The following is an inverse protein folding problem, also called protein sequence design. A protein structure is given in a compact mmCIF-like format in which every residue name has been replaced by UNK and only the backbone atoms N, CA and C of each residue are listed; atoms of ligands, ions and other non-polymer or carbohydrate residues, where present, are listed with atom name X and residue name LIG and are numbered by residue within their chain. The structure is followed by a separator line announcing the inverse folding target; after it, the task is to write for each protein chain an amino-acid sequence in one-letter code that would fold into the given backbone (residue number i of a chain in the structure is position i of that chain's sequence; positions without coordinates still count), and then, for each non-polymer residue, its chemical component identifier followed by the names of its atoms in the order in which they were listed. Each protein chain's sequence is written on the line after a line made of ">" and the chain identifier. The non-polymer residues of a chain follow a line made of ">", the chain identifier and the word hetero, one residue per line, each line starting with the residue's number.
data_IF_296233430646
#
_entry.id   IF_296233430646
#
_cell.length_a   1.000
_cell.length_b   1.000
_cell.length_c   1.000
_cell.angle_alpha   90.00
_cell.angle_beta   90.00
_cell.angle_gamma   90.00
#
_symmetry.space_group_name_H-M   'P 1'
#
loop_
_entity.id
_entity.type
_entity.pdbx_description
1 polymer ?
#
# COMPACT_ATOMS: atom_id res chain seq x y z
N UNK A 1 -8.78 39.09 -4.67
CA UNK A 1 -9.28 37.81 -3.89
C UNK A 1 -8.90 36.55 -5.53
N UNK A 2 -7.59 35.90 -5.80
CA UNK A 2 -7.37 35.20 -6.77
C UNK A 2 -7.82 33.46 -6.65
N UNK A 3 -8.14 33.07 -7.38
CA UNK A 3 -8.50 30.96 -6.81
C UNK A 3 -7.95 30.90 -5.59
N UNK A 4 -6.21 30.82 -5.97
CA UNK A 4 -5.48 30.16 -4.84
C UNK A 4 -5.83 30.53 -3.63
N UNK A 5 -6.18 32.02 -3.43
CA UNK A 5 -6.21 32.68 -2.29
C UNK A 5 -7.58 32.33 -1.82
N UNK A 6 -8.72 32.19 -2.47
CA UNK A 6 -10.20 31.88 -2.21
C UNK A 6 -10.07 30.34 -1.83
N UNK A 7 -9.48 29.33 -1.98
CA UNK A 7 -9.33 28.29 -1.89
C UNK A 7 -8.74 28.04 -0.34
N UNK A 8 -7.48 28.33 -0.35
CA UNK A 8 -6.36 28.48 0.82
C UNK A 8 -7.90 28.83 1.73
N UNK A 9 -8.41 29.79 1.31
CA UNK A 9 -8.92 30.35 2.70
C UNK A 9 -10.23 29.12 3.21
N UNK A 10 -11.09 28.60 1.99
CA UNK A 10 -11.59 27.66 2.12
C UNK A 10 -11.01 26.81 2.85
N UNK A 11 -9.91 26.33 2.82
CA UNK A 11 -9.26 24.74 2.92
C UNK A 11 -8.88 24.88 4.53
N UNK A 12 -8.10 26.32 5.40
CA UNK A 12 -8.57 26.78 6.80
C UNK A 12 -9.48 26.83 7.63
N UNK A 13 -10.68 27.33 6.76
CA UNK A 13 -11.90 27.48 7.14
C UNK A 13 -11.96 25.83 7.82
N UNK A 14 -12.53 25.28 6.96
CA UNK A 14 -12.68 23.73 7.02
C UNK A 14 -11.51 23.30 8.11
N UNK A 15 -10.49 23.59 8.17
CA UNK A 15 -9.29 22.85 8.82
C UNK A 15 -9.39 23.20 10.63
N UNK A 16 -9.73 24.58 10.71
CA UNK A 16 -10.32 24.79 11.61
C UNK A 16 -11.84 24.41 12.68
N UNK A 17 -12.76 24.36 11.93
CA UNK A 17 -14.22 23.75 12.16
C UNK A 17 -14.21 22.65 12.16
N UNK A 18 -15.15 22.06 10.93
CA UNK A 18 -15.10 20.25 11.48
C UNK A 18 -13.59 19.89 10.99
N UNK A 19 -12.94 20.03 10.38
CA UNK A 19 -11.98 19.34 9.63
C UNK A 19 -11.92 17.88 9.44
N UNK A 20 -12.97 17.90 8.05
CA UNK A 20 -13.11 16.90 7.76
C UNK A 20 -11.97 16.48 6.41
N UNK A 21 -11.40 15.34 6.65
CA UNK A 21 -9.68 15.54 5.87
C UNK A 21 -10.13 15.05 4.21
N UNK A 22 -11.36 14.35 3.79
CA UNK A 22 -11.90 14.19 2.68
C UNK A 22 -11.94 15.58 1.85
N UNK A 23 -12.71 16.28 2.64
CA UNK A 23 -12.91 18.00 2.34
C UNK A 23 -11.99 18.28 1.33
N UNK A 24 -10.66 18.84 2.97
CA UNK A 24 -9.34 19.20 2.63
C UNK A 24 -8.92 18.71 1.68
N UNK A 25 -8.87 17.32 1.35
CA UNK A 25 -8.25 16.79 0.64
C UNK A 25 -8.85 17.96 -1.17
N UNK A 26 -10.28 17.84 -1.09
CA UNK A 26 -10.84 18.08 -2.29
C UNK A 26 -10.97 19.75 -2.54
N UNK A 27 -10.61 20.20 -1.49
CA UNK A 27 -10.23 21.95 -1.75
C UNK A 27 -8.77 21.54 -2.42
N UNK A 28 -8.01 21.20 -1.51
CA UNK A 28 -6.30 20.96 -1.85
C UNK A 28 -6.11 21.25 -3.31
N UNK A 29 -7.07 19.74 -3.73
CA UNK A 29 -6.84 19.77 -4.77
C UNK A 29 -6.72 20.52 -6.35
N UNK A 30 -7.49 22.02 -5.94
CA UNK A 30 -8.17 22.94 -6.47
C UNK A 30 -7.47 23.93 -6.57
N UNK A 31 -6.10 23.74 -5.83
CA UNK A 31 -4.80 24.64 -5.54
C UNK A 31 -5.08 25.56 -4.18
N UNK A 32 -4.24 25.53 -3.37
CA UNK A 32 -3.65 25.92 -2.29
C UNK A 32 -2.48 26.63 -1.79
N UNK A 33 -2.38 27.30 -1.02
CA UNK A 33 -1.25 27.37 -0.02
C UNK A 33 -1.44 27.24 1.13
N UNK A 34 -0.43 26.55 1.18
CA UNK A 34 -0.39 25.55 2.55
C UNK A 34 0.71 26.27 4.07
N UNK A 35 0.33 27.76 4.26
CA UNK A 35 0.85 28.00 5.60
C UNK A 35 1.52 27.79 6.87
N UNK A 36 1.52 26.10 6.90
CA UNK A 36 1.70 25.44 7.94
C UNK A 36 1.81 24.03 7.80
N UNK A 37 2.81 23.04 8.28
CA UNK A 37 3.11 21.88 8.33
C UNK A 37 1.32 21.42 8.71
N UNK A 38 0.68 20.21 8.22
CA UNK A 38 -0.73 19.43 9.01
C UNK A 38 -0.61 19.04 9.97
N UNK A 39 0.97 18.66 10.33
CA UNK A 39 1.21 17.74 11.47
C UNK A 39 1.25 18.05 12.42
N UNK A 40 0.92 19.97 12.21
CA UNK A 40 0.62 20.68 13.64
C UNK A 40 -0.70 21.00 14.69
N UNK A 41 -1.72 20.16 13.30
CA UNK A 41 -3.22 19.94 13.64
C UNK A 41 -3.54 18.83 14.17
N UNK A 42 -4.16 18.35 15.39
CA UNK A 42 -4.05 17.24 16.18
C UNK A 42 -5.39 17.06 15.63
N UNK A 43 -6.65 17.27 14.83
CA UNK A 43 -7.20 16.82 14.34
C UNK A 43 -7.07 15.78 12.99
N UNK A 44 -5.95 16.14 12.55
CA UNK A 44 -5.85 15.33 11.16
C UNK A 44 -4.25 15.21 10.61
N UNK A 45 -3.14 15.63 11.80
CA UNK A 45 -2.25 14.96 11.59
C UNK A 45 -1.65 13.40 11.53
N UNK A 46 -2.77 12.49 11.79
CA UNK A 46 -2.52 11.24 12.27
C UNK A 46 -3.13 10.63 11.15
N UNK A 47 -3.70 11.45 9.97
CA UNK A 47 -5.18 10.77 8.81
C UNK A 47 -3.65 10.93 7.54
N UNK A 48 -4.41 10.00 6.20
CA UNK A 48 -3.54 9.57 5.54
C UNK A 48 -3.83 10.84 4.59
N UNK A 49 -4.50 11.70 4.53
CA UNK A 49 -4.46 12.54 3.42
C UNK A 49 -3.67 13.42 3.91
N UNK A 50 -3.29 13.68 5.12
CA UNK A 50 -2.17 14.82 5.46
C UNK A 50 -1.09 14.31 4.05
N UNK A 51 -0.37 13.23 3.85
CA UNK A 51 0.76 12.97 2.87
C UNK A 51 0.11 13.53 1.31
N UNK A 52 -0.84 13.19 1.22
CA UNK A 52 -1.49 14.15 -0.44
C UNK A 52 -1.58 15.18 -0.26
N UNK A 53 -2.22 15.93 0.45
CA UNK A 53 -2.32 17.47 0.62
C UNK A 53 -0.78 18.23 0.75
N UNK A 54 0.12 17.58 1.56
CA UNK A 54 1.16 17.95 1.26
C UNK A 54 2.26 17.86 0.33
N UNK A 55 1.63 17.21 -0.69
CA UNK A 55 2.20 16.91 -1.69
C UNK A 55 1.98 17.59 -2.57
N UNK A 56 0.91 18.38 -3.07
CA UNK A 56 -0.30 18.89 -3.68
C UNK A 56 -0.06 20.35 -3.32
N UNK A 57 0.50 20.78 -2.30
CA UNK A 57 0.47 21.76 -1.92
C UNK A 57 2.36 22.33 -2.30
N UNK A 58 2.71 21.68 -2.45
CA UNK A 58 4.02 21.79 -2.56
C UNK A 58 4.75 21.93 -1.07
N UNK A 59 4.46 21.44 -0.27
CA UNK A 59 5.06 21.64 1.01
C UNK A 59 6.13 20.46 1.41
N UNK A 60 5.65 18.96 1.16
CA UNK A 60 6.65 17.97 1.73
C UNK A 60 7.66 18.40 1.82
N UNK A 61 8.62 18.77 0.89
CA UNK A 61 10.41 18.90 1.20
C UNK A 61 10.56 20.18 2.36
N UNK A 62 9.49 20.50 2.41
CA UNK A 62 10.18 22.12 3.70
C UNK A 62 9.04 21.98 4.96
N UNK A 63 8.81 20.54 4.95
CA UNK A 63 8.16 19.95 6.52
C UNK A 63 9.52 19.65 7.47
N UNK A 64 9.68 21.01 8.38
CA UNK A 64 10.39 20.69 9.38
C UNK A 64 10.38 19.83 10.72
N UNK A 65 9.40 18.79 9.75
CA UNK A 65 9.22 17.71 11.45
C UNK A 65 8.79 16.56 10.83
N UNK A 66 9.88 15.44 10.84
CA UNK A 66 10.10 14.43 10.04
C UNK A 66 9.57 13.30 9.85
N UNK A 67 9.18 12.92 11.78
CA UNK A 67 8.81 11.20 11.70
C UNK A 67 7.60 10.94 11.40
N UNK A 68 6.62 12.19 11.23
CA UNK A 68 5.36 11.65 11.14
C UNK A 68 4.97 11.72 9.47
N UNK A 69 5.53 11.61 8.61
CA UNK A 69 5.52 11.76 7.18
C UNK A 69 5.78 9.86 6.98
N UNK A 70 7.00 9.81 7.54
CA UNK A 70 7.20 8.36 7.65
C UNK A 70 6.69 7.42 8.41
N UNK A 71 5.79 7.54 9.09
CA UNK A 71 4.81 7.21 9.96
C UNK A 71 3.53 6.96 9.27
N UNK A 72 3.07 8.12 8.70
CA UNK A 72 2.06 8.24 7.13
C UNK A 72 1.84 7.21 6.39
N UNK A 73 3.56 7.40 5.74
CA UNK A 73 3.65 6.46 4.77
C UNK A 73 3.88 4.99 4.89
N UNK A 74 3.96 4.43 6.42
CA UNK A 74 3.77 3.22 6.96
C UNK A 74 2.35 2.95 6.83
N UNK A 75 1.72 3.86 7.06
CA UNK A 75 0.42 3.45 7.12
C UNK A 75 -0.50 3.54 6.13
N UNK A 76 -0.10 4.47 5.01
CA UNK A 76 -0.54 4.41 3.97
C UNK A 76 -0.20 3.51 2.81
N UNK A 77 1.24 2.90 3.43
CA UNK A 77 1.84 1.88 2.18
C UNK A 77 3.07 2.31 2.04
N UNK A 78 4.16 1.86 1.63
CA UNK A 78 5.52 2.39 0.87
C UNK A 78 5.17 2.56 -0.74
N UNK A 79 4.90 1.48 -0.87
CA UNK A 79 4.03 1.34 -2.65
C UNK A 79 3.61 2.58 -3.32
N UNK A 80 2.07 2.90 -2.14
CA UNK A 80 1.28 3.82 -2.61
C UNK A 80 2.20 5.62 -2.03
N UNK A 81 2.89 5.55 -1.49
CA UNK A 81 3.79 6.98 -0.98
C UNK A 81 4.59 6.91 -2.39
N UNK A 82 5.29 5.85 -2.52
CA UNK A 82 6.47 5.66 -3.37
C UNK A 82 5.73 6.37 -5.11
N UNK A 83 4.43 6.10 -5.27
CA UNK A 83 3.57 6.63 -6.39
C UNK A 83 3.50 7.95 -6.21
N UNK A 84 2.56 8.84 -4.99
CA UNK A 84 2.65 9.61 -5.65
C UNK A 84 3.69 10.96 -5.09
N UNK A 85 4.87 10.57 -4.56
CA UNK A 85 6.36 10.80 -5.00
C UNK A 85 6.72 11.15 -7.02
N UNK A 86 6.37 9.80 -6.94
CA UNK A 86 6.74 9.83 -8.87
C UNK A 86 5.09 10.61 -9.52
N UNK A 87 3.93 10.58 -9.32
CA UNK A 87 2.63 11.13 -9.70
C UNK A 87 3.49 12.92 -9.74
N UNK A 88 3.99 13.10 -8.59
CA UNK A 88 3.53 14.79 -8.35
C UNK A 88 5.25 15.20 -8.60
N UNK A 89 5.86 13.98 -9.30
CA UNK A 89 7.16 14.75 -9.85
C UNK A 89 8.45 14.67 -8.86
N UNK A 90 8.40 14.76 -8.04
CA UNK A 90 9.36 14.29 -6.35
C UNK A 90 10.27 13.33 -6.76
N UNK A 91 9.85 12.55 -7.53
CA UNK A 91 11.10 11.71 -8.49
C UNK A 91 10.86 11.35 -9.35
N UNK A 92 11.56 11.04 -10.20
CA UNK A 92 11.78 10.58 -11.82
C UNK A 92 11.67 9.20 -11.58
N UNK A 93 11.31 8.34 -12.73
CA UNK A 93 10.81 7.30 -13.21
C UNK A 93 11.93 5.93 -12.63
N UNK A 94 13.01 6.54 -12.95
CA UNK A 94 13.89 5.77 -12.98
C UNK A 94 14.36 4.97 -11.44
N UNK A 95 14.31 6.24 -10.43
CA UNK A 95 14.53 5.93 -9.01
C UNK A 95 12.97 5.17 -8.91
N UNK A 96 11.74 5.51 -8.85
CA UNK A 96 10.54 5.24 -8.81
C UNK A 96 11.06 3.39 -8.97
N UNK A 97 11.42 3.05 -10.41
CA UNK A 97 11.83 1.50 -10.55
C UNK A 97 12.40 0.93 -9.46
N UNK A 98 13.65 2.04 -9.20
CA UNK A 98 14.07 1.14 -8.65
C UNK A 98 14.00 1.01 -6.64
N UNK A 99 13.26 1.44 -6.43
CA UNK A 99 12.45 1.46 -5.05
C UNK A 99 10.96 1.02 -5.19
N UNK A 100 10.73 0.32 -6.32
CA UNK A 100 9.42 -0.10 -6.46
C UNK A 100 9.56 -1.69 -6.10
N UNK A 101 9.25 -2.26 -5.69
CA UNK A 101 9.31 -3.89 -5.23
C UNK A 101 7.30 -4.53 -5.75
N UNK A 102 8.12 -5.70 -6.73
CA UNK A 102 6.88 -6.14 -7.34
C UNK A 102 5.64 -6.54 -6.50
N UNK A 103 4.91 -6.00 -5.34
CA UNK A 103 4.01 -6.86 -4.75
C UNK A 103 2.51 -7.45 -5.61
N UNK A 104 2.77 -8.49 -5.23
CA UNK A 104 1.44 -9.35 -5.77
C UNK A 104 -0.07 -9.03 -5.29
N UNK A 105 -0.27 -7.72 -4.36
CA UNK A 105 -0.72 -7.57 -3.21
C UNK A 105 -1.05 -5.90 -3.69
N UNK A 106 -0.98 -5.47 -5.20
CA UNK A 106 -1.09 -4.27 -5.38
C UNK A 106 -2.34 -3.39 -4.55
N UNK A 107 -2.06 -2.46 -3.92
CA UNK A 107 -2.89 -1.49 -2.86
C UNK A 107 -3.75 -0.86 -4.17
N UNK A 108 -5.07 -1.20 -3.79
CA UNK A 108 -5.76 -0.62 -4.42
C UNK A 108 -6.42 0.46 -3.85
N UNK A 109 -6.01 0.90 -3.03
CA UNK A 109 -5.82 2.28 -1.87
C UNK A 109 -5.44 3.58 -3.14
N UNK A 110 -4.71 3.28 -4.42
CA UNK A 110 -4.26 4.26 -4.90
C UNK A 110 -5.41 4.83 -6.31
N UNK A 111 -6.09 3.52 -6.86
CA UNK A 111 -7.22 3.08 -7.91
C UNK A 111 -8.68 4.26 -7.42
N UNK A 112 -8.37 3.61 -5.85
CA UNK A 112 -9.54 4.32 -5.05
C UNK A 112 -9.93 5.64 -4.76
N UNK A 113 -8.38 5.81 -4.67
CA UNK A 113 -8.16 7.46 -4.95
C UNK A 113 -8.00 7.99 -6.31
N UNK A 114 -7.73 7.65 -7.22
CA UNK A 114 -7.37 8.14 -8.57
C UNK A 114 -9.19 7.94 -8.89
N UNK A 115 -10.12 7.41 -8.79
CA UNK A 115 -11.74 7.18 -8.79
C UNK A 115 -12.54 7.90 -7.73
N UNK A 116 -12.18 8.11 -6.41
CA UNK A 116 -13.28 8.68 -5.50
C UNK A 116 -12.83 10.56 -5.90
N UNK A 117 -11.49 11.22 -6.37
CA UNK A 117 -11.09 12.02 -6.25
C UNK A 117 -10.56 13.08 -7.08
N UNK A 118 -10.26 11.89 -8.38
CA UNK A 118 -9.94 12.39 -9.89
C UNK A 118 -10.90 12.20 -10.65
N UNK A 119 -11.82 11.70 -10.42
CA UNK A 119 -12.86 11.21 -11.34
C UNK A 119 -12.43 9.94 -12.12
N UNK A 120 -11.15 9.84 -12.03
CA UNK A 120 -10.24 8.75 -13.45
C UNK A 120 -10.40 7.43 -12.70
N UNK A 121 -11.86 6.56 -13.59
CA UNK A 121 -11.86 4.77 -13.49
C UNK A 121 -11.50 3.96 -13.93
N UNK A 122 -10.24 4.55 -14.87
CA UNK A 122 -9.40 3.79 -15.91
C UNK A 122 -8.63 2.93 -15.26
N UNK A 123 -8.61 2.83 -13.90
CA UNK A 123 -7.66 1.35 -13.59
C UNK A 123 -8.64 0.51 -12.70
N UNK A 124 -9.82 1.04 -12.06
CA UNK A 124 -10.67 -0.03 -11.73
C UNK A 124 -11.36 -0.46 -12.99
N UNK A 125 -11.43 -0.13 -13.71
CA UNK A 125 -12.38 -0.33 -14.68
C UNK A 125 -11.14 -1.59 -15.41
N UNK A 126 -9.91 -1.58 -15.57
CA UNK A 126 -8.97 -2.55 -15.96
C UNK A 126 -9.11 -3.35 -15.00
N UNK A 127 -9.09 -3.21 -14.37
CA UNK A 127 -9.13 -4.24 -12.91
C UNK A 127 -10.40 -5.23 -12.69
N UNK A 128 -11.78 -4.48 -13.26
CA UNK A 128 -12.75 -5.15 -13.04
C UNK A 128 -12.69 -6.36 -14.18
N UNK A 129 -11.52 -6.05 -15.67
CA UNK A 129 -11.74 -6.87 -16.66
C UNK A 129 -10.75 -8.08 -16.49
N UNK A 130 -10.14 -7.98 -15.26
CA UNK A 130 -8.74 -8.48 -15.50
C UNK A 130 -9.29 -10.18 -14.40
N UNK A 131 -8.60 -10.97 -14.80
CA UNK A 131 -8.75 -12.64 -14.09
C UNK A 131 -9.22 -12.45 -12.51
N UNK A 132 -8.11 -11.64 -12.31
CA UNK A 132 -8.33 -11.28 -10.65
C UNK A 132 -9.34 -10.65 -9.74
N UNK A 133 -10.51 -9.63 -11.03
CA UNK A 133 -11.74 -8.62 -10.87
C UNK A 133 -12.32 -9.11 -9.14
N UNK A 134 -12.51 -10.19 -9.08
CA UNK A 134 -13.24 -11.01 -7.85
C UNK A 134 -12.56 -10.60 -6.77
N UNK A 135 -11.04 -10.82 -6.68
CA UNK A 135 -9.52 -10.95 -5.60
C UNK A 135 -9.42 -9.45 -5.60
N UNK A 136 -9.89 -8.41 -6.19
CA UNK A 136 -9.77 -7.06 -6.29
C UNK A 136 -10.95 -6.51 -5.84
N UNK A 137 -11.84 -6.93 -6.03
CA UNK A 137 -13.45 -6.61 -5.50
C UNK A 137 -13.69 -7.05 -4.14
N UNK A 138 -13.03 -8.30 -3.89
CA UNK A 138 -12.96 -8.66 -1.81
C UNK A 138 -12.11 -7.76 -1.54
N UNK A 139 -10.78 -6.85 -1.63
CA UNK A 139 -9.80 -6.43 -1.06
C UNK A 139 -10.18 -5.16 -1.28
N UNK A 140 -10.81 -4.85 -2.07
CA UNK A 140 -11.48 -3.15 -2.17
C UNK A 140 -12.24 -2.83 -0.84
N UNK A 141 -13.37 -4.27 -0.70
CA UNK A 141 -14.48 -4.09 0.35
C UNK A 141 -14.41 -4.05 1.65
N UNK A 142 -13.00 -5.17 2.06
CA UNK A 142 -12.86 -5.42 3.01
C UNK A 142 -11.48 -5.01 3.64
N UNK A 143 -10.55 -4.92 2.61
CA UNK A 143 -9.15 -4.33 3.88
C UNK A 143 -9.18 -3.11 3.24
N UNK A 144 -9.67 -1.99 2.05
CA UNK A 144 -9.44 -0.82 2.13
C UNK A 144 -10.23 -0.13 2.49
N UNK A 145 -11.27 -0.76 3.66
CA UNK A 145 -12.29 -0.30 4.09
C UNK A 145 -13.15 0.97 2.77
N UNK A 146 -13.78 0.21 2.23
CA UNK A 146 -14.32 1.65 1.05
C UNK A 146 -15.71 2.00 1.85
N UNK A 147 -15.24 3.57 1.96
CA UNK A 147 -16.65 3.99 3.35
C UNK A 147 -17.09 5.07 1.77
N UNK A 148 -17.13 5.05 0.73
CA UNK A 148 -17.85 5.75 -0.63
C UNK A 148 -19.28 5.09 -1.05
N UNK A 149 -19.75 5.32 -0.59
CA UNK A 149 -21.54 4.90 -1.74
C UNK A 149 -20.95 5.27 -3.21
N UNK A 150 -20.44 6.24 -3.90
CA UNK A 150 -20.06 6.43 -4.99
C UNK A 150 -19.24 5.31 -5.41
N UNK A 151 -18.13 4.73 -4.40
CA UNK A 151 -17.04 3.81 -5.08
C UNK A 151 -17.89 2.87 -4.88
N UNK A 152 -19.11 2.41 -4.34
CA UNK A 152 -20.05 1.11 -3.84
C UNK A 152 -21.05 0.90 -5.59
N UNK A 153 -21.77 1.91 -5.49
CA UNK A 153 -22.74 1.78 -6.94
C UNK A 153 -21.19 1.52 -8.25
N UNK A 154 -20.12 2.39 -8.34
CA UNK A 154 -19.21 2.07 -9.18
C UNK A 154 -19.01 0.23 -9.55
N UNK A 155 -18.45 -0.36 -8.54
CA UNK A 155 -18.17 -1.25 -8.00
C UNK A 155 -19.22 -2.33 -8.43
N UNK A 156 -20.44 -2.53 -7.74
CA UNK A 156 -21.79 -2.81 -8.90
C UNK A 156 -21.94 -3.18 -9.54
N UNK A 157 -21.57 -1.69 -10.59
CA UNK A 157 -21.88 -1.35 -11.90
C UNK A 157 -21.27 -2.44 -12.86
N UNK A 158 -19.58 -2.62 -12.56
CA UNK A 158 -18.74 -2.78 -13.04
C UNK A 158 -17.86 -4.25 -12.92
N UNK A 159 -17.88 -4.53 -11.36
CA UNK A 159 -17.54 -5.97 -10.86
C UNK A 159 -18.71 -7.06 -11.00
N UNK A 160 -20.18 -7.07 -11.28
CA UNK A 160 -21.38 -7.56 -10.67
C UNK A 160 -20.99 -9.11 -11.50
N UNK A 161 -20.88 -8.71 -12.80
CA UNK A 161 -20.75 -9.64 -13.56
C UNK A 161 -19.89 -11.36 -13.62
N UNK A 162 -18.58 -10.21 -13.12
CA UNK A 162 -17.85 -11.44 -12.93
C UNK A 162 -17.90 -12.30 -10.90
N UNK A 163 -18.09 -11.11 -10.64
CA UNK A 163 -18.66 -11.89 -9.04
C UNK A 163 -19.79 -12.63 -8.63
N UNK A 164 -20.65 -12.79 -9.64
CA UNK A 164 -22.21 -12.98 -9.41
C UNK A 164 -21.91 -15.32 -9.71
N UNK A 165 -20.82 -15.55 -9.92
CA UNK A 165 -20.62 -16.98 -10.26
C UNK A 165 -20.02 -17.30 -8.40
N UNK A 166 -19.55 -16.46 -7.70
CA UNK A 166 -18.75 -16.98 -6.30
C UNK A 166 -19.93 -16.60 -5.71
N UNK A 167 -19.42 -17.57 -4.37
CA UNK A 167 -20.12 -17.57 -2.83
C UNK A 167 -18.89 -16.27 -2.11
N UNK A 168 -19.75 -15.69 -1.35
CA UNK A 168 -18.88 -14.92 -0.38
C UNK A 168 -17.86 -15.33 0.78
N UNK A 169 -16.93 -16.22 0.56
CA UNK A 169 -16.09 -16.30 1.93
C UNK A 169 -15.91 -15.42 3.09
N UNK A 170 -16.93 -14.74 3.13
CA UNK A 170 -15.87 -13.54 4.67
C UNK A 170 -17.46 -13.90 5.64
N UNK A 171 -17.80 -13.77 6.58
CA UNK A 171 -18.96 -13.51 7.22
C UNK A 171 -19.59 -12.60 6.92
N UNK A 172 -19.80 -11.32 6.47
CA UNK A 172 -20.51 -10.16 6.15
C UNK A 172 -20.35 -9.66 4.55
N UNK A 173 -21.56 -10.06 4.16
CA UNK A 173 -21.81 -9.13 2.62
C UNK A 173 -21.16 -7.97 2.60
N UNK A 174 -21.71 -6.94 2.93
CA UNK A 174 -21.34 -5.25 2.82
C UNK A 174 -20.85 -4.98 4.31
N UNK A 175 -19.47 -4.14 4.15
CA UNK A 175 -19.09 -3.68 5.27
C UNK A 175 -19.88 -2.78 6.54
N UNK A 176 -20.08 -2.80 7.51
CA UNK A 176 -20.68 -2.41 8.89
C UNK A 176 -20.41 -1.08 8.76
N UNK A 177 -20.11 -0.40 8.79
CA UNK A 177 -19.90 0.85 8.37
C UNK A 177 -21.06 1.90 7.79
N UNK A 178 -21.58 1.12 6.50
CA UNK A 178 -22.45 1.62 5.69
C UNK A 178 -23.89 1.69 6.50
N UNK A 179 -24.45 2.70 6.16
CA UNK A 179 -25.90 2.45 6.91
C UNK A 179 -26.76 1.22 6.80
N UNK A 180 -27.40 0.99 7.20
CA UNK A 180 -28.56 -0.09 7.05
C UNK A 180 -29.36 -0.66 5.68
N UNK A 181 -29.77 0.27 5.39
CA UNK A 181 -30.19 0.38 3.77
C UNK A 181 -29.44 0.74 2.89
N UNK A 182 -28.39 1.18 2.85
CA UNK A 182 -26.90 0.54 1.83
C UNK A 182 -26.86 -0.68 2.11
N UNK A 183 -26.61 -1.23 3.39
CA UNK A 183 -25.89 -2.58 3.08
C UNK A 183 -27.25 -3.35 2.85
N UNK A 184 -28.53 -3.36 2.72
CA UNK A 184 -29.90 -4.11 1.92
C UNK A 184 -29.75 -4.12 0.59
N UNK A 185 -29.63 -2.58 -0.20
CA UNK A 185 -29.47 -2.42 -1.01
C UNK A 185 -28.56 -3.55 -2.07
N UNK A 186 -27.36 -3.25 -1.57
CA UNK A 186 -26.03 -4.01 -2.31
C UNK A 186 -26.16 -5.17 -1.82
N UNK A 187 -26.61 -6.57 -0.91
CA UNK A 187 -26.21 -7.39 -0.53
C UNK A 187 -26.25 -8.61 -1.64
N UNK A 188 -26.82 -8.10 -2.26
CA UNK A 188 -27.00 -8.80 -3.65
C UNK A 188 -26.44 -8.55 -4.93
N UNK A 189 -25.20 -7.78 -5.06
CA UNK A 189 -24.65 -7.30 -6.12
C UNK A 189 -23.70 -7.70 -6.15
N UNK A 190 -23.08 -8.13 -5.83
CA UNK A 190 -21.65 -8.40 -5.31
C UNK A 190 -21.44 -10.35 -5.40
N UNK A 191 -22.24 -10.79 -4.88
CA UNK A 191 -22.24 -11.95 -4.57
C UNK A 191 -23.35 -12.99 -4.96
N UNK A 192 -23.32 -14.64 -5.05
CA UNK A 192 -24.45 -15.09 -5.58
C UNK A 192 -25.08 -14.83 -4.02
N UNK A 193 -26.89 -14.86 -3.97
CA UNK A 193 -27.24 -14.55 -2.88
C UNK A 193 -27.43 -16.00 -1.97
N UNK A 194 -27.49 -15.55 -0.73
CA UNK A 194 -27.71 -16.69 0.54
C UNK A 194 -28.33 -17.65 0.24
N UNK A 195 -28.27 -19.03 -0.08
CA UNK A 195 -29.05 -20.15 0.12
C UNK A 195 -29.70 -19.78 1.86
N UNK A 196 -29.31 -19.75 2.65
CA UNK A 196 -29.24 -19.89 4.01
C UNK A 196 -30.17 -18.58 4.60
N UNK A 197 -31.35 -18.75 5.50
CA UNK A 197 -31.96 -17.87 5.78
C UNK A 197 -32.20 -17.74 6.75
N UNK A 198 -33.12 -16.71 7.96
CA UNK A 198 -33.15 -17.14 9.50
C UNK A 198 -34.21 -16.69 9.73
N UNK A 199 -35.15 -17.35 10.44
CA UNK A 199 -36.49 -16.68 11.04
C UNK A 199 -36.52 -16.41 12.43
N UNK A 200 -37.20 -15.61 13.05
CA UNK A 200 -37.52 -14.82 14.26
C UNK A 200 -38.30 -14.45 14.68
N UNK A 201 -38.54 -14.39 15.74
CA UNK A 201 -40.12 -13.59 16.31
C UNK A 201 -39.89 -12.15 16.67
N UNK A 202 -38.55 -11.62 16.40
CA UNK A 202 -38.33 -10.12 16.42
C UNK A 202 -38.22 -9.97 14.73
N UNK A 203 -39.08 -9.09 14.09
CA UNK A 203 -38.41 -8.79 13.11
C UNK A 203 -37.54 -8.06 12.47
N UNK A 204 -37.02 -6.68 13.42
CA UNK A 204 -35.96 -6.38 13.37
C UNK A 204 -34.59 -7.49 12.84
N UNK A 205 -34.56 -8.68 14.22
CA UNK A 205 -33.45 -9.39 14.15
C UNK A 205 -33.46 -10.01 12.71
N UNK A 206 -34.37 -10.54 12.66
CA UNK A 206 -34.67 -11.21 11.22
C UNK A 206 -33.97 -11.16 10.16
N UNK A 207 -34.47 -9.57 9.63
CA UNK A 207 -34.22 -8.95 8.79
C UNK A 207 -32.84 -8.15 8.77
N UNK A 208 -32.30 -7.97 9.90
CA UNK A 208 -30.72 -7.42 10.36
C UNK A 208 -29.70 -9.25 9.33
N UNK A 209 -29.84 -9.70 10.42
CA UNK A 209 -29.14 -11.47 10.07
C UNK A 209 -29.21 -11.82 8.56
N UNK A 210 -30.33 -11.59 8.10
CA UNK A 210 -30.38 -11.89 6.32
C UNK A 210 -30.05 -10.95 5.64
N UNK A 211 -30.13 -9.61 6.14
CA UNK A 211 -29.26 -8.48 5.39
C UNK A 211 -27.86 -8.54 5.62
N UNK A 212 -27.13 -8.69 6.72
CA UNK A 212 -26.28 -8.46 6.87
C UNK A 212 -24.97 -9.34 6.57
N UNK A 213 -25.02 -10.69 7.15
CA UNK A 213 -24.05 -12.16 7.09
C UNK A 213 -24.46 -12.52 5.67
N UNK A 214 -23.32 -13.45 5.38
CA UNK A 214 -23.23 -14.80 4.53
C UNK A 214 -24.14 -15.99 4.94
N UNK A 215 -23.79 -16.93 4.06
CA UNK A 215 -24.24 -18.21 4.56
C UNK A 215 -22.73 -18.67 5.14
N UNK A 216 -21.38 -18.17 5.44
CA UNK A 216 -20.90 -18.86 6.48
C UNK A 216 -21.32 -18.07 7.60
N UNK A 217 -21.58 -16.52 7.46
CA UNK A 217 -21.74 -15.51 8.74
C UNK A 217 -23.34 -16.13 9.30
N UNK A 218 -23.98 -16.65 8.85
CA UNK A 218 -25.03 -17.38 9.35
C UNK A 218 -24.46 -18.21 10.36
N UNK A 219 -23.83 -19.34 9.61
CA UNK A 219 -23.15 -20.71 10.38
C UNK A 219 -22.41 -20.36 11.92
N UNK A 220 -21.53 -19.57 11.64
CA UNK A 220 -20.83 -18.53 12.69
C UNK A 220 -21.28 -18.11 13.40
N UNK A 221 -21.96 -17.14 13.49
CA UNK A 221 -22.92 -16.38 14.04
C UNK A 221 -23.35 -17.23 15.46
N UNK A 222 -24.19 -18.41 14.58
CA UNK A 222 -25.15 -19.05 15.71
C UNK A 222 -24.41 -20.53 15.98
N UNK A 223 -23.19 -20.52 15.71
CA UNK A 223 -22.38 -21.33 16.42
C UNK A 223 -21.53 -20.58 17.76
N UNK A 224 -21.09 -19.36 17.12
CA UNK A 224 -20.35 -18.96 18.05
C UNK A 224 -21.74 -17.94 19.63
N UNK A 225 -22.56 -18.24 18.75
CA UNK A 225 -23.83 -16.91 19.61
C UNK A 225 -23.15 -15.11 20.05
N UNK A 226 -23.33 -15.50 21.61
CA UNK A 226 -22.59 -14.06 22.40
C UNK A 226 -21.32 -14.04 22.75
N UNK A 227 -20.39 -14.99 22.11
CA UNK A 227 -19.01 -14.76 21.45
C UNK A 227 -17.93 -14.38 20.60
N UNK A 228 -18.86 -13.54 19.44
CA UNK A 228 -19.10 -12.95 18.37
C UNK A 228 -18.31 -11.43 18.84
N UNK A 229 -17.06 -11.62 19.51
CA UNK A 229 -16.66 -10.73 19.79
C UNK A 229 -15.89 -9.53 18.91
N UNK A 230 -15.36 -9.39 17.79
CA UNK A 230 -14.55 -8.69 16.90
C UNK A 230 -16.03 -7.74 16.14
N UNK A 231 -16.66 -8.25 16.32
CA UNK A 231 -17.79 -7.22 15.52
C UNK A 231 -19.00 -6.45 16.25
N UNK A 232 -19.20 -6.75 17.65
CA UNK A 232 -20.21 -5.98 18.43
C UNK A 232 -19.96 -5.01 18.19
N UNK A 233 -18.79 -4.10 18.68
CA UNK A 233 -19.28 -2.56 18.09
C UNK A 233 -19.85 -2.03 17.21
N UNK A 234 -19.75 -3.03 15.69
CA UNK A 234 -19.93 -2.63 14.46
C UNK A 234 -21.90 -3.16 14.48
N UNK A 235 -22.15 -3.92 15.96
CA UNK A 235 -23.64 -4.54 15.78
C UNK A 235 -24.37 -3.62 16.40
N UNK A 236 -23.65 -3.01 17.57
CA UNK A 236 -24.41 -1.97 18.45
C UNK A 236 -24.86 -0.54 18.00
N UNK A 237 -23.95 -0.02 16.31
CA UNK A 237 -24.36 1.08 15.82
C UNK A 237 -25.66 0.59 14.70
N UNK A 238 -26.14 -0.41 15.13
CA UNK A 238 -27.39 -0.80 14.48
C UNK A 238 -28.44 -0.96 15.36
N UNK A 239 -27.90 -1.27 16.73
CA UNK A 239 -28.88 -1.28 18.21
C UNK A 239 -29.33 -3.08 17.92
N UNK A 240 -28.31 -3.32 17.56
CA UNK A 240 -28.35 -4.97 17.45
C UNK A 240 -27.41 -6.01 18.44
N UNK A 241 -28.39 -7.03 18.52
CA UNK A 241 -27.77 -7.69 19.68
C UNK A 241 -28.39 -8.98 20.30
N UNK A 242 -27.54 -10.13 19.90
CA UNK A 242 -28.50 -11.19 20.02
C UNK A 242 -29.23 -11.77 21.55
N UNK A 243 -30.16 -12.20 20.89
CA UNK A 243 -31.36 -12.70 22.17
C UNK A 243 -31.70 -13.90 22.24
N UNK A 244 -31.43 -14.90 22.88
CA UNK A 244 -31.70 -16.42 22.98
C UNK A 244 -33.43 -16.51 23.16
N UNK A 245 -34.30 -15.57 23.61
CA UNK A 245 -35.52 -15.62 23.53
C UNK A 245 -36.38 -15.22 22.07
N UNK A 246 -35.90 -15.11 20.96
CA UNK A 246 -36.01 -14.78 19.87
C UNK A 246 -36.39 -16.01 18.55
N UNK A 247 -36.31 -17.29 19.74
CA UNK A 247 -36.22 -18.59 18.91
C UNK A 247 -36.08 -18.45 17.23
N UNK A 248 -34.35 -18.19 17.17
CA UNK A 248 -34.08 -18.78 16.03
C UNK A 248 -34.06 -19.64 14.89
N UNK A 249 -34.52 -19.95 13.71
CA UNK A 249 -34.24 -20.60 13.11
C UNK A 249 -33.92 -20.55 11.84
N UNK A 250 -33.18 -21.47 11.21
CA UNK A 250 -32.17 -21.47 9.72
C UNK A 250 -32.86 -22.62 8.94
N UNK A 251 -33.22 -21.95 7.76
CA UNK A 251 -33.75 -22.22 6.81
C UNK A 251 -33.26 -21.81 5.28
N UNK A 252 -32.95 -23.21 4.70
CA UNK A 252 -32.27 -23.85 3.85
C UNK A 252 -33.09 -23.46 2.50
N UNK A 253 -33.12 -22.48 1.21
CA UNK A 253 -33.70 -22.32 0.37
C UNK A 253 -33.19 -23.37 -0.99
N UNK A 254 -32.32 -23.52 -1.04
CA UNK A 254 -31.79 -24.61 -1.80
C UNK A 254 -30.64 -25.41 -1.61
N UNK A 255 -30.80 -26.51 -1.69
CA UNK A 255 -29.58 -27.76 -2.05
C UNK A 255 -28.73 -27.49 -3.29
N UNK A 256 -28.11 -26.47 -3.73
CA UNK A 256 -27.03 -27.08 -4.73
C UNK A 256 -25.79 -27.24 -4.55
N UNK A 257 -25.26 -28.19 -4.67
CA UNK A 257 -24.17 -29.23 -4.47
C UNK A 257 -22.95 -28.56 -5.11
N UNK A 258 -22.64 -27.62 -5.87
CA UNK A 258 -21.43 -27.17 -6.41
C UNK A 258 -21.47 -25.69 -6.28
N UNK A 259 -20.62 -25.67 -5.12
CA UNK A 259 -20.13 -24.54 -4.33
C UNK A 259 -18.22 -24.00 -4.68
N UNK A 260 -18.78 -23.23 -5.98
CA UNK A 260 -17.47 -23.17 -6.51
C UNK A 260 -17.12 -21.58 -5.60
N UNK A 261 -16.38 -21.57 -4.09
CA UNK A 261 -15.87 -20.95 -3.25
C UNK A 261 -15.03 -19.98 -3.82
N UNK A 262 -14.87 -18.69 -3.07
CA UNK A 262 -13.73 -18.34 -3.63
C UNK A 262 -12.41 -18.77 -2.53
N UNK A 263 -11.77 -20.19 -3.16
CA UNK A 263 -10.75 -20.45 -2.30
C UNK A 263 -9.71 -20.17 -2.91
N UNK A 264 -9.74 -19.35 -4.03
CA UNK A 264 -8.47 -18.85 -4.99
C UNK A 264 -7.99 -17.89 -4.35
N UNK A 265 -6.76 -17.85 -3.89
CA UNK A 265 -5.24 -17.26 -5.00
C UNK A 265 -4.49 -17.02 -3.54
N UNK A 266 -4.16 -16.97 -2.58
CA UNK A 266 -2.71 -17.03 -1.79
C UNK A 266 -1.78 -17.93 -1.97
N UNK A 267 -2.44 -19.04 -2.46
CA UNK A 267 -1.49 -20.10 -2.82
C UNK A 267 -0.84 -20.65 -4.83
N UNK A 268 -2.13 -19.81 -4.87
CA UNK A 268 -1.71 -20.03 -6.87
C UNK A 268 -1.23 -18.10 -7.25
N UNK A 269 -0.90 -17.12 -6.20
CA UNK A 269 -0.21 -15.99 -6.83
C UNK A 269 1.28 -16.05 -6.69
N UNK A 270 1.61 -17.42 -5.99
CA UNK A 270 3.48 -17.45 -5.69
C UNK A 270 3.85 -18.06 -7.24
N UNK A 271 2.77 -18.30 -7.93
CA UNK A 271 3.76 -19.17 -9.45
C UNK A 271 3.10 -18.45 -10.65
N UNK A 272 2.61 -17.48 -10.47
CA UNK A 272 1.94 -16.76 -11.81
C UNK A 272 2.05 -15.23 -11.58
N UNK A 273 2.85 -14.96 -12.82
CA UNK A 273 3.22 -13.41 -12.81
C UNK A 273 1.82 -12.21 -12.35
N UNK A 274 1.31 -11.71 -11.57
CA UNK A 274 -0.12 -10.77 -11.38
C UNK A 274 0.24 -10.23 -12.58
N UNK A 275 -1.23 -10.66 -13.89
CA UNK A 275 -1.20 -10.01 -15.07
C UNK A 275 -1.65 -8.41 -15.09
N UNK A 276 -2.21 -8.16 -13.94
CA UNK A 276 -1.75 -6.49 -13.83
C UNK A 276 -0.83 -5.62 -12.59
N UNK A 277 0.40 -5.11 -13.03
CA UNK A 277 0.91 -4.16 -12.57
C UNK A 277 0.15 -3.02 -12.86
N UNK A 278 -0.38 -2.17 -11.30
CA UNK A 278 -1.08 -0.30 -11.81
C UNK A 278 0.20 0.36 -11.75
N UNK A 279 1.23 0.29 -11.45
CA UNK A 279 1.88 0.96 -11.30
C UNK A 279 2.78 1.00 -12.83
N UNK A 280 3.51 0.22 -13.40
CA UNK A 280 3.16 -0.11 -15.09
C UNK A 280 2.67 0.88 -16.03
N UNK A 281 1.28 0.33 -15.64
CA UNK A 281 -0.29 1.64 -16.30
C UNK A 281 0.21 2.60 -16.11
N UNK A 282 -0.04 2.98 -14.83
CA UNK A 282 0.48 4.68 -14.81
C UNK A 282 1.51 5.49 -15.12
N UNK A 283 2.31 4.65 -14.92
CA UNK A 283 3.78 4.88 -15.85
C UNK A 283 2.99 4.99 -17.22
N UNK A 284 2.65 4.15 -17.97
CA UNK A 284 2.70 4.31 -19.57
C UNK A 284 1.44 5.28 -19.92
N UNK A 285 0.59 5.54 -19.09
CA UNK A 285 -0.70 6.18 -19.05
C UNK A 285 0.40 8.06 -18.84
N UNK A 286 1.10 8.02 -18.10
CA UNK A 286 1.60 9.44 -17.84
C UNK A 286 3.39 10.13 -18.83
N UNK A 287 3.87 8.70 -19.43
CA UNK A 287 5.12 9.16 -20.00
C UNK A 287 5.11 7.85 -21.20
N UNK A 288 4.03 7.84 -21.76
CA UNK A 288 4.40 6.29 -22.77
C UNK A 288 5.21 6.46 -23.83
N UNK A 289 6.52 7.39 -24.03
CA UNK A 289 7.37 7.67 -24.80
C UNK A 289 8.67 6.64 -23.89
N UNK A 290 8.82 7.38 -22.53
CA UNK A 290 9.61 6.47 -21.55
C UNK A 290 9.42 5.20 -21.32
N UNK A 291 8.07 4.74 -21.29
CA UNK A 291 7.60 3.59 -21.04
C UNK A 291 8.53 2.72 -21.80
N UNK A 292 8.66 2.49 -23.29
CA UNK A 292 8.81 1.38 -24.05
C UNK A 292 10.82 0.83 -23.93
N UNK A 293 11.06 2.15 -22.82
CA UNK A 293 12.54 2.06 -22.82
C UNK A 293 12.84 1.58 -21.13
N UNK A 294 11.71 1.25 -20.48
CA UNK A 294 12.24 1.41 -19.27
C UNK A 294 13.12 -0.24 -18.82
N UNK A 295 13.69 -0.71 -18.31
CA UNK A 295 14.83 -1.22 -17.76
C UNK A 295 13.80 -1.93 -17.18
N UNK A 296 13.57 -3.36 -16.59
CA UNK A 296 12.99 -4.11 -15.86
C UNK A 296 13.71 -4.47 -15.18
N UNK A 297 13.77 -4.22 -13.69
CA UNK A 297 13.90 -4.74 -12.12
C UNK A 297 13.26 -5.57 -12.30
N UNK A 298 12.69 -7.17 -12.72
CA UNK A 298 12.29 -8.04 -12.50
C UNK A 298 12.27 -8.64 -11.28
N UNK A 299 11.97 -8.41 -10.30
CA UNK A 299 12.49 -8.85 -8.61
C UNK A 299 11.47 -9.85 -8.59
N UNK A 300 12.33 -11.42 -7.98
CA UNK A 300 11.96 -12.14 -7.09
C UNK A 300 11.72 -11.61 -5.63
N UNK A 301 10.93 -12.48 -4.67
CA UNK A 301 10.86 -12.34 -3.34
C UNK A 301 12.44 -12.63 -2.75
N UNK A 302 12.46 -11.48 -1.91
CA UNK A 302 13.82 -11.42 -1.12
C UNK A 302 13.81 -12.27 0.08
N UNK A 303 13.47 -13.84 -0.22
CA UNK A 303 13.33 -14.76 0.74
C UNK A 303 14.38 -15.80 0.44
N UNK A 304 14.55 -16.07 -0.51
CA UNK A 304 15.19 -16.94 -1.43
C UNK A 304 16.95 -17.32 -1.04
N UNK A 305 17.56 -16.39 -0.15
CA UNK A 305 19.16 -16.51 0.33
C UNK A 305 18.91 -17.02 1.77
N UNK A 306 19.63 -17.81 2.08
CA UNK A 306 19.81 -18.48 3.47
C UNK A 306 21.24 -17.44 3.63
N UNK A 307 21.24 -17.02 4.98
CA UNK A 307 22.16 -16.19 5.69
C UNK A 307 23.31 -16.91 5.95
N UNK A 308 23.54 -18.09 5.69
CA UNK A 308 24.54 -19.03 5.61
C UNK A 308 25.48 -18.99 4.36
N UNK A 309 25.09 -18.81 3.41
CA UNK A 309 25.28 -18.72 2.05
C UNK A 309 25.82 -16.97 1.09
N UNK A 310 25.87 -16.41 2.10
CA UNK A 310 26.30 -15.20 1.55
C UNK A 310 27.90 -14.69 2.57
N UNK A 311 29.28 -14.21 2.21
CA UNK A 311 30.11 -13.74 2.52
C UNK A 311 30.67 -13.10 1.66
N UNK A 312 31.86 -12.48 2.21
CA UNK A 312 32.62 -11.72 1.36
C UNK A 312 32.93 -12.42 -0.04
N UNK A 313 33.39 -13.67 -0.34
CA UNK A 313 33.47 -13.88 -1.65
C UNK A 313 32.50 -13.65 -2.14
N UNK A 314 31.32 -14.58 -2.13
CA UNK A 314 30.26 -14.72 -2.67
C UNK A 314 29.86 -13.04 -3.49
N UNK A 315 29.97 -11.62 -2.11
CA UNK A 315 29.79 -10.60 -2.68
C UNK A 315 30.39 -9.97 -3.61
N UNK A 316 31.66 -10.22 -3.76
CA UNK A 316 32.79 -9.99 -4.35
C UNK A 316 32.59 -10.56 -6.12
N UNK A 317 31.99 -11.54 -5.73
CA UNK A 317 31.20 -12.23 -7.75
C UNK A 317 30.05 -11.65 -7.83
N UNK A 318 29.18 -10.50 -6.91
CA UNK A 318 28.47 -9.99 -7.83
C UNK A 318 29.07 -8.88 -9.03
N UNK A 319 28.28 -8.99 -10.19
CA UNK A 319 28.58 -8.15 -11.81
C UNK A 319 28.89 -6.89 -10.66
N UNK A 320 27.64 -5.67 -9.85
CA UNK A 320 27.46 -4.65 -9.52
C UNK A 320 28.88 -4.10 -8.61
N UNK A 321 28.96 -5.18 -7.60
CA UNK A 321 30.45 -5.21 -6.97
C UNK A 321 31.65 -4.86 -7.80
N UNK A 322 31.90 -5.61 -8.71
CA UNK A 322 33.26 -5.60 -9.27
C UNK A 322 33.44 -5.01 -9.99
N UNK A 323 32.08 -4.50 -11.09
CA UNK A 323 32.66 -3.47 -11.67
C UNK A 323 32.32 -2.13 -11.63
N UNK A 324 31.75 -1.61 -10.33
CA UNK A 324 31.25 -0.09 -10.01
C UNK A 324 31.64 -0.35 -8.34
N UNK A 325 31.27 -1.30 -7.76
CA UNK A 325 31.63 -0.85 -5.90
C UNK A 325 33.18 -0.31 -5.67
N UNK A 326 34.23 -1.75 -6.45
CA UNK A 326 35.50 -1.68 -6.37
C UNK A 326 36.29 -1.25 -7.42
N UNK A 327 35.44 -0.23 -8.29
CA UNK A 327 36.22 0.54 -8.91
C UNK A 327 35.85 2.19 -9.38
N UNK A 328 37.07 2.29 -8.59
CA UNK A 328 36.69 3.94 -7.93
C UNK A 328 36.83 4.94 -9.07
N UNK A 329 36.55 4.65 -10.23
CA UNK A 329 36.34 5.61 -11.53
C UNK A 329 34.59 5.70 -11.87
N UNK A 330 34.31 4.20 -11.39
CA UNK A 330 32.89 4.38 -12.18
C UNK A 330 32.15 4.61 -10.43
N UNK A 331 32.53 4.42 -9.36
CA UNK A 331 32.08 4.86 -8.29
C UNK A 331 31.90 5.99 -7.89
N UNK A 332 33.27 7.05 -8.82
CA UNK A 332 33.05 8.54 -8.49
C UNK A 332 31.74 8.63 -9.33
N UNK A 333 31.58 8.39 -10.67
CA UNK A 333 30.40 8.61 -11.37
C UNK A 333 29.55 8.46 -11.02
N UNK A 334 28.97 7.19 -10.00
CA UNK A 334 27.87 7.25 -9.49
C UNK A 334 27.52 8.52 -8.30
N UNK A 335 28.72 8.59 -7.96
CA UNK A 335 28.26 9.59 -6.28
C UNK A 335 28.07 11.06 -6.84
N UNK A 336 28.89 11.05 -8.21
CA UNK A 336 28.79 12.84 -8.80
C UNK A 336 27.77 13.11 -9.39
N UNK A 337 26.97 12.01 -9.77
CA UNK A 337 25.46 11.72 -10.40
C UNK A 337 24.69 10.71 -10.15
N UNK A 338 23.50 10.84 -9.18
CA UNK A 338 22.92 10.13 -8.74
C UNK A 338 22.03 9.03 -10.19
N UNK A 339 22.13 9.75 -11.06
CA UNK A 339 21.70 9.46 -12.62
C UNK A 339 22.31 8.45 -13.01
N UNK A 340 23.89 8.47 -12.49
CA UNK A 340 24.30 7.82 -13.56
C UNK A 340 24.58 6.27 -13.81
N UNK A 341 23.65 5.86 -12.67
CA UNK A 341 23.60 4.45 -11.89
C UNK A 341 22.01 4.21 -13.14
N UNK A 342 21.58 4.51 -13.63
CA UNK A 342 20.63 4.13 -14.46
C UNK A 342 21.13 4.09 -16.22
N UNK A 343 21.91 4.70 -16.22
CA UNK A 343 22.69 4.56 -17.92
C UNK A 343 23.60 3.33 -17.87
N UNK A 344 23.97 2.73 -17.33
CA UNK A 344 24.62 1.55 -17.03
C UNK A 344 24.28 0.42 -17.35
N UNK A 345 23.01 0.46 -18.13
CA UNK A 345 22.08 -0.79 -18.07
C UNK A 345 22.34 -2.34 -17.25
N UNK A 346 22.20 -1.42 -15.87
CA UNK A 346 21.79 -3.43 -14.71
C UNK A 346 20.79 -4.13 -15.09
N UNK A 347 21.15 -5.01 -15.87
CA UNK A 347 20.34 -6.41 -16.03
C UNK A 347 20.86 -7.12 -14.80
N UNK A 348 20.06 -6.92 -13.26
CA UNK A 348 20.42 -8.08 -12.64
C UNK A 348 18.97 -8.77 -12.27
N UNK A 349 19.13 -10.22 -12.35
CA UNK A 349 17.82 -10.69 -11.21
C UNK A 349 18.71 -10.93 -9.90
N UNK A 350 19.67 -10.89 -9.63
CA UNK A 350 19.88 -10.71 -8.12
C UNK A 350 19.33 -9.53 -7.12
N UNK A 351 18.68 -10.08 -5.92
CA UNK A 351 17.95 -9.26 -5.27
C UNK A 351 18.89 -8.55 -4.16
N UNK A 352 19.78 -9.16 -3.87
CA UNK A 352 21.06 -8.45 -3.15
C UNK A 352 22.09 -7.47 -3.87
N UNK A 353 21.79 -7.69 -5.61
CA UNK A 353 22.94 -6.44 -6.06
C UNK A 353 21.56 -5.49 -6.22
N UNK A 354 20.36 -5.51 -6.69
CA UNK A 354 19.31 -4.78 -6.67
C UNK A 354 19.57 -3.36 -4.94
N UNK A 355 19.49 -4.67 -4.14
CA UNK A 355 19.87 -3.88 -2.90
C UNK A 355 20.84 -3.01 -2.50
N UNK A 356 22.23 -3.46 -3.32
CA UNK A 356 23.65 -2.88 -3.35
C UNK A 356 23.48 -1.65 -3.85
N UNK A 357 22.47 -1.50 -5.13
CA UNK A 357 22.21 -0.15 -6.00
C UNK A 357 21.55 0.70 -5.31
N UNK A 358 20.17 -0.27 -4.60
CA UNK A 358 19.47 1.06 -4.14
C UNK A 358 20.38 1.87 -2.81
N UNK A 359 21.26 0.89 -2.51
CA UNK A 359 21.96 1.78 -0.97
C UNK A 359 22.84 2.72 -1.95
N UNK A 360 23.62 2.32 -2.52
CA UNK A 360 24.71 3.06 -3.39
C UNK A 360 23.96 4.74 -4.07
N UNK A 361 22.52 4.28 -4.85
CA UNK A 361 21.99 5.55 -4.96
C UNK A 361 21.66 6.15 -4.16
N UNK A 362 21.25 5.77 -2.96
CA UNK A 362 21.23 6.99 -1.01
C UNK A 362 22.28 7.40 -1.11
N UNK A 363 23.21 6.73 -1.23
CA UNK A 363 24.69 7.10 -0.84
C UNK A 363 24.65 8.73 -1.89
N UNK A 364 24.95 8.13 -3.20
CA UNK A 364 25.08 9.34 -4.12
C UNK A 364 23.86 10.58 -3.57
N UNK A 365 22.51 10.23 -3.26
CA UNK A 365 21.90 11.22 -3.24
C UNK A 365 21.91 12.32 -1.86
N UNK A 366 22.65 11.64 -0.79
CA UNK A 366 23.16 12.31 0.60
C UNK A 366 24.36 13.12 -0.17
N UNK A 367 25.20 12.26 -0.59
CA UNK A 367 26.37 13.26 -1.22
C UNK A 367 25.98 14.65 -1.94
N UNK A 368 24.94 14.32 -2.81
CA UNK A 368 24.46 15.51 -4.29
C UNK A 368 23.37 16.75 -3.01
N UNK A 369 23.11 16.13 -1.53
CA UNK A 369 22.37 17.07 -1.04
C UNK A 369 20.92 17.06 -1.30
N UNK A 370 20.55 15.94 -1.64
CA UNK A 370 19.34 15.74 -1.76
C UNK A 370 18.51 15.83 -0.78
N UNK A 371 17.37 15.98 -0.94
CA UNK A 371 16.28 16.40 0.54
C UNK A 371 16.26 14.95 1.14
N UNK A 372 17.03 15.28 2.48
CA UNK A 372 17.03 14.61 3.39
C UNK A 372 15.85 13.91 3.70
N UNK A 373 14.08 13.83 3.55
CA UNK A 373 13.39 13.56 3.73
C UNK A 373 13.03 12.58 2.56
N UNK A 374 13.11 12.34 1.66
CA UNK A 374 13.29 11.58 0.39
C UNK A 374 14.05 10.62 0.75
N UNK A 375 15.40 10.96 1.18
CA UNK A 375 16.38 9.89 1.54
C UNK A 375 15.64 8.71 2.89
N UNK A 376 15.55 9.11 3.83
CA UNK A 376 15.45 8.36 4.84
C UNK A 376 13.89 7.75 4.45
N UNK A 377 12.47 8.21 3.48
CA UNK A 377 12.09 7.64 3.20
C UNK A 377 12.10 6.26 1.99
N UNK A 378 13.17 6.43 1.03
CA UNK A 378 13.92 5.40 0.32
C UNK A 378 14.57 4.55 1.76
N UNK A 379 15.32 4.61 2.16
CA UNK A 379 15.91 3.66 3.45
C UNK A 379 15.14 3.21 4.02
N UNK A 380 13.88 3.49 4.84
CA UNK A 380 12.45 3.00 4.89
C UNK A 380 11.99 1.73 4.16
N UNK A 381 11.96 2.02 3.24
CA UNK A 381 11.34 1.06 2.31
C UNK A 381 12.47 -0.34 2.05
N UNK A 382 13.51 -0.04 2.68
CA UNK A 382 14.46 -1.13 3.60
C UNK A 382 14.81 -1.13 4.72
N UNK A 383 13.40 -2.24 5.43
CA UNK A 383 13.13 -2.43 6.46
C UNK A 383 14.01 -1.95 8.26
N UNK A 384 15.77 -1.98 7.78
CA UNK A 384 16.46 -2.16 8.44
C UNK A 384 17.61 -0.70 8.23
N UNK A 385 17.41 0.05 7.62
CA UNK A 385 18.41 0.95 7.68
C UNK A 385 17.83 2.05 8.12
N UNK A 386 18.33 3.21 8.66
CA UNK A 386 18.79 4.51 9.10
C UNK A 386 19.72 5.53 9.32
N UNK A 387 19.31 6.59 8.84
CA UNK A 387 20.10 7.81 8.95
C UNK A 387 20.57 8.58 9.87
N UNK A 388 21.16 8.54 10.46
CA UNK A 388 21.86 9.05 11.88
C UNK A 388 22.88 10.19 11.25
N UNK A 389 23.09 11.55 11.69
CA UNK A 389 24.20 12.17 11.36
C UNK A 389 24.76 11.87 10.04
N UNK A 390 23.71 12.43 9.05
CA UNK A 390 24.15 12.40 7.39
C UNK A 390 24.80 11.07 7.51
N UNK A 391 24.62 9.91 8.26
CA UNK A 391 25.51 8.34 7.89
C UNK A 391 24.48 7.40 8.03
N UNK A 392 24.12 6.49 6.77
CA UNK A 392 23.26 5.38 6.85
C UNK A 392 24.01 4.73 8.20
N UNK A 393 23.28 4.09 8.79
CA UNK A 393 23.38 2.59 9.51
C UNK A 393 22.51 1.50 9.39
N UNK A 394 22.62 0.49 10.18
CA UNK A 394 21.54 -0.28 10.10
C UNK A 394 21.07 -0.54 11.88
N UNK A 395 19.80 -1.25 11.55
CA UNK A 395 19.10 -1.67 13.20
C UNK A 395 19.18 -2.97 13.20
N UNK A 396 20.64 -3.32 14.28
CA UNK A 396 20.68 -5.01 14.95
C UNK A 396 19.29 -4.97 15.51
N UNK A 397 18.41 -5.51 15.21
CA UNK A 397 17.21 -6.15 16.08
C UNK A 397 18.38 -6.73 17.42
N UNK A 398 18.07 -6.42 17.95
CA UNK A 398 19.23 -6.84 19.88
C UNK A 398 19.26 -8.26 19.80
N UNK A 399 21.25 -8.29 19.28
CA UNK A 399 21.11 -9.43 19.18
C UNK A 399 20.73 -10.60 20.11
N UNK A 400 20.50 -12.03 19.42
CA UNK A 400 19.59 -12.89 20.30
C UNK A 400 21.08 -12.97 21.18
N UNK A 401 20.81 -12.85 22.76
CA UNK A 401 21.25 -13.14 23.42
C UNK A 401 22.14 -14.49 23.94
N UNK A 402 21.81 -15.01 23.21
CA UNK A 402 21.99 -16.61 23.25
C UNK A 402 22.75 -17.10 22.30
N UNK A 403 22.99 -15.58 20.90
CA UNK A 403 23.44 -16.35 19.58
C UNK A 403 24.60 -15.14 19.21
N UNK A 404 25.69 -15.30 19.67
CA UNK A 404 26.96 -13.95 19.91
C UNK A 404 28.15 -14.26 18.81
N UNK A 405 27.81 -15.51 18.04
CA UNK A 405 28.86 -15.79 16.90
C UNK A 405 28.40 -15.79 15.97
N UNK A 406 26.81 -15.62 15.06
CA UNK A 406 26.60 -14.92 13.64
C UNK A 406 26.72 -13.46 13.39
N UNK A 407 27.27 -13.24 12.37
CA UNK A 407 27.28 -12.04 11.45
C UNK A 407 25.89 -12.50 10.66
N UNK A 408 25.34 -11.00 10.67
CA UNK A 408 23.98 -11.24 10.10
C UNK A 408 24.53 -11.03 8.28
N UNK A 409 24.13 -11.27 7.54
CA UNK A 409 24.48 -11.00 6.30
C UNK A 409 24.56 -9.33 5.87
N UNK A 410 23.81 -8.39 6.67
CA UNK A 410 23.85 -7.00 6.47
C UNK A 410 25.25 -6.56 7.11
N UNK A 411 25.97 -7.20 7.65
CA UNK A 411 27.38 -6.79 8.22
C UNK A 411 28.26 -7.61 7.60
N UNK A 412 27.90 -8.09 6.74
CA UNK A 412 28.96 -8.06 5.15
C UNK A 412 28.68 -7.48 4.38
N UNK A 413 27.38 -6.80 3.61
CA UNK A 413 27.19 -5.97 3.09
C UNK A 413 27.96 -4.49 3.50
N UNK A 414 27.78 -4.17 5.12
CA UNK A 414 28.31 -2.95 5.44
C UNK A 414 29.74 -2.77 5.52
N UNK A 415 30.68 -4.03 5.66
CA UNK A 415 31.72 -3.99 5.31
C UNK A 415 32.17 -3.95 4.11
N UNK A 416 31.33 -4.35 2.93
CA UNK A 416 31.95 -4.28 1.47
C UNK A 416 31.71 -2.69 1.87
N UNK A 417 30.47 -2.05 1.44
CA UNK A 417 30.74 -0.27 1.27
C UNK A 417 31.37 0.28 2.13
N UNK A 418 31.92 0.06 3.71
CA UNK A 418 32.82 0.79 4.08
C UNK A 418 34.34 0.46 3.22
N UNK A 419 34.40 -0.64 2.46
CA UNK A 419 35.93 -0.89 2.41
C UNK A 419 35.98 -0.77 0.88
N UNK A 420 34.76 0.00 0.08
CA UNK A 420 35.60 0.57 -1.71
C UNK A 420 36.67 1.48 -1.07
N UNK A 421 36.99 1.44 -2.81
CA UNK A 421 38.33 1.93 -2.73
C UNK A 421 38.10 3.83 -2.39
N UNK A 422 36.93 3.84 -2.59
CA UNK A 422 36.67 5.46 -2.50
C UNK A 422 36.00 6.03 -0.99
N UNK A 423 36.80 6.42 -0.50
CA UNK A 423 37.22 7.52 0.97
C UNK A 423 35.49 8.11 1.35
N UNK A 424 35.31 9.36 0.43
CA UNK A 424 33.68 9.82 0.57
C UNK A 424 32.64 8.93 0.67
N UNK A 425 32.65 8.08 -0.87
CA UNK A 425 31.67 7.09 -0.55
C UNK A 425 31.50 6.72 1.26
N UNK A 426 32.47 6.07 1.58
CA UNK A 426 32.71 5.18 2.86
C UNK A 426 32.43 6.22 4.07
N UNK A 427 32.60 7.24 3.80
CA UNK A 427 32.39 8.13 4.80
C UNK A 427 30.55 8.45 5.21
N UNK A 428 29.71 7.73 4.19
CA UNK A 428 28.37 8.16 4.66
C UNK A 428 27.81 6.58 5.03
N UNK A 429 28.83 5.99 5.47
CA UNK A 429 28.27 4.72 6.09
C UNK A 429 28.91 5.26 7.83
N UNK A 430 27.99 4.34 9.14
CA UNK A 430 28.65 3.91 10.29
C UNK A 430 28.75 3.03 10.55
#
# INVERSE_FOLDING_TARGET
>A
MNKLEKNTNLFYKELVSTCNPERLLEIARKGIYLYEPLFNYNKIKNHECVIEISLLANKFLNEDNNENFILLSKYLGFETTLLYLYKYNYINIELYKLFHTYSSFTSTKFEISEFLNEDNDYFLEKQSKSKYAVFTLHSILIYNHCRSVKLLNYLSNNFSDISNDYYNSENINIPLFFPFDIIKKFKNKFFKPNTLYVTCNDKFSEEFINAVFTDLGIKTFFKLKHNYIPLRTDFDRYNFSYNDKFNYKIINKNENKDKKYIRLLLGNIKNNKPVYDFAEEFIKLKEPKKYNTLNKYDLLDFYKYREEDVDNDFLNKLNFVNNYLLNNDELNKILDDPMYIFNSKFDTTSELEQFLIQLTCIISLLHNNYNKHLIQFLLEINTYLELMDNKITYYIWEKDPYNEDYLYFEDYIFQLLKNTPNSIFNSYLY
#
